data_IF_356603251054
#
_entry.id   IF_356603251054
#
_cell.length_a   1.000
_cell.length_b   1.000
_cell.length_c   1.000
_cell.angle_alpha   90.00
_cell.angle_beta   90.00
_cell.angle_gamma   90.00
#
_symmetry.space_group_name_H-M   'P 1'
#
loop_
_entity.id
_entity.type
_entity.pdbx_description
1 polymer ?
#
# COMPACT_ATOMS: atom_id res chain seq x y z
N UNK A 1 -13.90 -19.90 4.01
CA UNK A 1 -12.95 -20.47 3.02
C UNK A 1 -12.67 -19.29 2.16
N UNK A 2 -13.31 -18.51 1.79
CA UNK A 2 -13.07 -16.98 1.07
C UNK A 2 -11.84 -16.97 1.79
N UNK A 3 -12.24 -16.02 2.94
CA UNK A 3 -11.34 -15.63 4.33
C UNK A 3 -9.86 -16.42 4.15
N UNK A 4 -9.52 -17.56 3.99
CA UNK A 4 -8.10 -18.02 4.14
C UNK A 4 -8.03 -17.98 2.80
N UNK A 5 -8.19 -17.79 1.44
CA UNK A 5 -8.00 -17.49 0.01
C UNK A 5 -7.25 -16.27 0.10
N UNK A 6 -8.35 -15.46 0.84
CA UNK A 6 -8.10 -13.86 0.81
C UNK A 6 -6.63 -13.55 1.51
N UNK A 7 -6.31 -14.27 2.57
CA UNK A 7 -5.38 -14.59 2.92
C UNK A 7 -4.03 -14.78 2.98
N UNK A 8 -4.22 -15.87 1.67
CA UNK A 8 -2.97 -16.44 1.23
C UNK A 8 -2.78 -15.89 0.02
N UNK A 9 -3.77 -15.27 -0.76
CA UNK A 9 -4.11 -13.71 -1.66
C UNK A 9 -2.68 -12.91 -1.46
N UNK A 10 -3.21 -11.80 -0.33
CA UNK A 10 -2.62 -11.24 0.28
C UNK A 10 -0.91 -11.48 0.60
N UNK A 11 -1.02 -12.15 1.33
CA UNK A 11 0.63 -12.81 1.58
C UNK A 11 1.49 -12.57 -0.24
N UNK A 12 0.77 -13.52 -1.21
CA UNK A 12 1.50 -13.78 -2.38
C UNK A 12 1.78 -12.05 -2.38
N UNK A 13 0.90 -11.56 -2.31
CA UNK A 13 0.79 -10.30 -3.38
C UNK A 13 1.86 -9.20 -2.88
N UNK A 14 2.05 -9.09 -0.55
CA UNK A 14 3.03 -8.70 -0.51
C UNK A 14 4.77 -8.88 -0.88
N UNK A 15 4.59 -10.20 -1.69
CA UNK A 15 6.62 -10.51 -2.06
C UNK A 15 6.46 -9.65 -3.38
N UNK A 16 6.11 -9.99 -4.14
CA UNK A 16 6.47 -9.20 -5.49
C UNK A 16 6.86 -7.62 -5.34
N UNK A 17 5.26 -6.85 -4.86
CA UNK A 17 5.23 -5.52 -4.43
C UNK A 17 6.91 -4.91 -3.45
N UNK A 18 7.12 -6.35 -2.94
CA UNK A 18 8.06 -5.47 -1.85
C UNK A 18 9.79 -5.64 -2.81
N UNK A 19 9.76 -7.01 -3.53
CA UNK A 19 10.76 -7.24 -4.49
C UNK A 19 11.20 -6.56 -5.08
N UNK A 20 9.85 -5.41 -5.62
CA UNK A 20 10.29 -4.54 -6.50
C UNK A 20 11.47 -3.39 -6.16
N UNK A 21 11.61 -3.58 -5.29
CA UNK A 21 13.29 -2.41 -4.63
C UNK A 21 14.16 -3.09 -4.98
N UNK A 22 14.80 -4.61 -5.17
CA UNK A 22 15.82 -5.06 -5.10
C UNK A 22 16.87 -4.71 -6.54
N UNK A 23 16.29 -3.90 -7.65
CA UNK A 23 17.12 -3.67 -8.30
C UNK A 23 18.21 -2.50 -7.84
N UNK A 24 16.89 -1.47 -7.72
CA UNK A 24 17.39 -0.15 -6.59
C UNK A 24 18.91 -0.44 -5.46
N UNK A 25 18.51 -1.29 -4.91
CA UNK A 25 18.66 -1.88 -3.44
C UNK A 25 20.39 -2.67 -4.19
N UNK A 26 20.31 -3.34 -5.20
CA UNK A 26 21.90 -4.35 -5.70
C UNK A 26 22.43 -2.67 -6.34
N UNK A 27 21.68 -1.88 -6.94
CA UNK A 27 22.56 -0.58 -7.38
C UNK A 27 23.50 0.41 -6.41
N UNK A 28 22.84 0.32 -5.60
CA UNK A 28 23.79 1.14 -4.01
C UNK A 28 25.09 -0.06 -4.49
N UNK A 29 24.70 -1.37 -3.81
CA UNK A 29 26.40 -1.67 -3.99
C UNK A 29 27.22 -2.03 -5.30
N UNK A 30 26.65 -1.85 -6.19
CA UNK A 30 27.32 -2.10 -7.57
C UNK A 30 28.26 -0.46 -8.13
N UNK A 31 27.46 0.52 -7.81
CA UNK A 31 27.96 1.85 -7.98
C UNK A 31 29.31 1.62 -8.01
N UNK A 32 30.47 2.31 -8.87
CA UNK A 32 31.76 2.30 -8.89
C UNK A 32 32.24 3.62 -8.59
N UNK A 33 30.92 4.62 -8.24
CA UNK A 33 31.70 6.04 -7.91
C UNK A 33 31.74 6.32 -6.69
N UNK A 34 32.06 6.80 -6.06
CA UNK A 34 31.75 7.43 -4.55
C UNK A 34 30.78 8.56 -4.50
N UNK A 35 29.43 8.47 -5.21
CA UNK A 35 28.72 9.21 -5.79
C UNK A 35 27.63 9.68 -4.32
N UNK A 36 27.67 11.10 -3.97
CA UNK A 36 26.35 11.22 -2.80
C UNK A 36 25.26 10.70 -2.97
N UNK A 37 24.62 10.43 -2.06
CA UNK A 37 22.92 9.87 -2.59
C UNK A 37 22.34 10.46 -3.62
N UNK A 38 22.39 12.03 -3.59
CA UNK A 38 21.90 12.55 -4.80
C UNK A 38 22.22 11.90 -6.07
N UNK A 39 23.88 12.11 -6.46
CA UNK A 39 23.99 11.32 -7.77
C UNK A 39 23.77 10.18 -7.61
N UNK A 40 23.60 8.78 -6.54
CA UNK A 40 23.10 7.97 -6.89
C UNK A 40 21.23 7.79 -7.65
N UNK A 41 20.74 8.75 -6.84
CA UNK A 41 19.38 9.26 -7.36
C UNK A 41 19.01 9.35 -8.74
N UNK A 42 20.11 10.66 -9.12
CA UNK A 42 20.19 10.83 -10.77
C UNK A 42 20.86 9.23 -11.58
N UNK A 43 21.56 8.57 -11.11
CA UNK A 43 22.19 7.59 -12.42
C UNK A 43 20.82 6.29 -12.19
N UNK A 44 20.23 6.48 -11.24
CA UNK A 44 18.97 5.50 -10.69
C UNK A 44 17.43 5.74 -10.91
N UNK A 45 17.68 7.15 -12.11
CA UNK A 45 16.10 7.44 -12.14
C UNK A 45 15.20 6.54 -12.62
N UNK A 46 15.72 5.44 -13.71
CA UNK A 46 14.60 4.60 -14.73
C UNK A 46 14.39 3.54 -13.69
N UNK A 47 14.80 3.09 -12.60
CA UNK A 47 15.00 2.23 -11.52
C UNK A 47 13.99 2.56 -10.59
N UNK A 48 14.54 4.00 -10.25
CA UNK A 48 13.02 4.31 -9.26
C UNK A 48 11.96 4.59 -9.99
N UNK A 49 11.75 5.29 -11.04
CA UNK A 49 10.69 4.59 -11.93
C UNK A 49 9.66 3.95 -12.07
N UNK A 50 10.65 2.97 -12.58
CA UNK A 50 9.52 1.41 -12.89
C UNK A 50 9.50 0.75 -11.22
N UNK A 51 10.28 1.10 -10.27
CA UNK A 51 9.71 0.64 -8.89
C UNK A 51 8.08 1.44 -8.60
N UNK A 52 8.38 2.51 -8.61
CA UNK A 52 7.33 3.05 -7.98
C UNK A 52 5.82 3.27 -9.57
N UNK A 53 6.28 2.92 -10.15
CA UNK A 53 5.46 2.74 -11.63
C UNK A 53 4.89 1.31 -11.04
N UNK A 54 5.27 0.60 -11.06
CA UNK A 54 4.95 -1.30 -11.03
C UNK A 54 4.37 -1.26 -9.47
N UNK A 55 5.12 -0.70 -8.49
CA UNK A 55 4.43 -0.83 -6.71
C UNK A 55 2.77 -0.37 -7.32
N UNK A 56 2.42 1.01 -6.90
CA UNK A 56 1.61 1.45 -7.19
C UNK A 56 0.47 0.41 -8.62
N UNK A 57 0.88 0.32 -9.79
CA UNK A 57 0.15 -0.98 -10.40
C UNK A 57 -0.33 -1.99 -9.54
N UNK A 58 0.42 -3.13 -8.82
CA UNK A 58 0.36 -4.17 -7.90
C UNK A 58 -0.91 -3.59 -6.71
N UNK A 59 -0.64 -2.46 -6.14
CA UNK A 59 -1.71 -1.84 -5.08
C UNK A 59 -3.02 -1.55 -5.79
N UNK A 60 -3.16 -0.92 -7.05
CA UNK A 60 -4.16 -0.71 -7.68
C UNK A 60 -4.90 -2.14 -7.89
N UNK A 61 -4.47 -3.68 -8.29
CA UNK A 61 -4.53 -4.58 -8.63
C UNK A 61 -5.17 -5.11 -7.54
N UNK A 62 -4.14 -4.86 -6.55
CA UNK A 62 -4.66 -5.91 -4.92
C UNK A 62 -5.96 -5.03 -4.81
N UNK A 63 -6.48 -3.45 -4.59
CA UNK A 63 -7.37 -2.61 -4.38
C UNK A 63 -8.77 -3.54 -5.46
N UNK A 64 -8.40 -3.63 -6.18
CA UNK A 64 -9.66 -4.22 -6.84
C UNK A 64 -9.90 -5.72 -6.60
N UNK A 65 -8.79 -6.66 -6.63
CA UNK A 65 -9.22 -7.52 -5.78
C UNK A 65 -9.67 -8.02 -4.49
N UNK A 66 -9.67 -7.10 -3.81
CA UNK A 66 -9.80 -6.92 -2.17
C UNK A 66 -11.74 -6.78 -2.36
N UNK A 67 -11.63 -5.34 -3.00
CA UNK A 67 -13.10 -5.26 -3.26
C UNK A 67 -13.92 -6.15 -4.02
N UNK A 68 -13.47 -6.95 -4.79
CA UNK A 68 -14.02 -7.86 -5.82
C UNK A 68 -14.48 -9.41 -4.78
N UNK A 69 -13.35 -9.71 -3.46
CA UNK A 69 -13.92 -10.81 -3.00
C UNK A 69 -14.27 -10.29 -1.42
N UNK A 70 -14.54 -8.90 -0.96
CA UNK A 70 -15.18 -8.64 0.25
C UNK A 70 -16.76 -8.80 0.14
N UNK A 71 -17.00 -9.28 -0.59
CA UNK A 71 -18.42 -9.40 -0.55
C UNK A 71 -18.58 -11.09 -1.20
N UNK A 72 -17.46 -12.24 -1.46
CA UNK A 72 -17.64 -13.34 -1.14
C UNK A 72 -17.59 -14.37 -0.54
N UNK A 73 -18.81 -14.69 -0.18
CA UNK A 73 -18.75 -15.65 1.00
C UNK A 73 -18.43 -17.01 0.60
N UNK A 74 -18.41 -17.45 -0.67
CA UNK A 74 -17.83 -19.37 -1.27
C UNK A 74 -17.09 -18.77 -2.51
N UNK A 75 -16.04 -19.87 -2.78
CA UNK A 75 -14.82 -19.75 -3.57
C UNK A 75 -15.36 -20.83 -4.32
N UNK A 76 -15.90 -20.67 -5.73
CA UNK A 76 -16.10 -21.82 -6.75
C UNK A 76 -14.65 -22.13 -7.11
N UNK A 77 -14.85 -23.78 -7.35
CA UNK A 77 -13.23 -23.80 -8.23
C UNK A 77 -12.37 -23.13 -9.05
N UNK A 78 -13.79 -22.70 -10.40
CA UNK A 78 -13.19 -21.49 -11.39
C UNK A 78 -12.78 -20.39 -10.48
N UNK A 79 -13.11 -19.85 -10.01
CA UNK A 79 -13.26 -18.31 -9.23
C UNK A 79 -11.48 -18.90 -8.27
N UNK A 80 -11.06 -19.79 -7.86
CA UNK A 80 -10.04 -20.12 -7.07
C UNK A 80 -8.91 -20.41 -8.16
N UNK A 81 -9.39 -20.83 -9.63
CA UNK A 81 -8.27 -21.61 -10.40
C UNK A 81 -7.92 -20.23 -11.14
N UNK A 82 -8.51 -18.54 -11.24
CA UNK A 82 -8.45 -17.46 -11.55
C UNK A 82 -7.71 -17.04 -10.93
N UNK A 83 -7.75 -17.11 -9.72
CA UNK A 83 -7.24 -16.49 -8.32
C UNK A 83 -5.70 -16.75 -8.57
N UNK A 84 -5.52 -17.91 -8.95
CA UNK A 84 -4.28 -19.18 -8.57
C UNK A 84 -2.94 -18.48 -10.40
N UNK A 85 -4.13 -18.07 -11.21
CA UNK A 85 -3.36 -17.32 -12.50
C UNK A 85 -3.56 -16.00 -12.36
N UNK A 86 -4.26 -15.18 -11.65
CA UNK A 86 -4.13 -13.94 -11.52
C UNK A 86 -2.46 -13.63 -9.99
N UNK A 87 -3.17 -14.47 -9.54
CA UNK A 87 -1.20 -14.89 -8.31
C UNK A 87 -0.08 -14.69 -9.56
N UNK A 88 -0.13 -15.52 -10.63
CA UNK A 88 0.72 -15.68 -11.05
C UNK A 88 1.49 -14.46 -11.76
N UNK A 89 0.64 -13.57 -12.57
CA UNK A 89 0.42 -12.26 -13.08
C UNK A 89 1.30 -11.55 -12.52
N UNK A 90 0.72 -11.09 -11.04
CA UNK A 90 1.46 -10.24 -9.57
C UNK A 90 2.69 -10.73 -9.51
N UNK A 91 3.42 -12.18 -9.41
CA UNK A 91 4.48 -12.70 -8.94
C UNK A 91 5.57 -12.44 -10.07
N UNK A 92 4.89 -12.56 -10.97
CA UNK A 92 5.83 -12.40 -12.40
C UNK A 92 6.04 -11.18 -12.81
N UNK A 93 5.55 -9.80 -11.97
CA UNK A 93 5.27 -8.28 -12.05
C UNK A 93 6.82 -7.73 -11.86
N UNK A 94 7.57 -8.20 -11.47
CA UNK A 94 9.26 -7.84 -11.06
C UNK A 94 10.15 -7.89 -12.35
N UNK A 95 9.62 -9.50 -12.56
CA UNK A 95 10.31 -9.93 -13.81
C UNK A 95 10.13 -8.53 -14.97
N UNK A 96 9.13 -8.45 -15.38
CA UNK A 96 8.93 -7.82 -16.36
C UNK A 96 9.14 -6.33 -16.19
N UNK A 97 9.13 -5.44 -14.98
CA UNK A 97 9.48 -4.40 -14.55
C UNK A 97 11.04 -4.27 -14.67
N UNK A 98 12.12 -5.30 -14.25
CA UNK A 98 13.16 -5.38 -14.72
C UNK A 98 13.50 -5.45 -16.29
N UNK A 99 12.31 -5.86 -16.96
CA UNK A 99 12.74 -6.08 -18.16
C UNK A 99 12.87 -4.41 -18.95
N UNK A 100 11.63 -4.02 -18.84
CA UNK A 100 11.38 -2.09 -18.96
C UNK A 100 12.94 -1.42 -18.00
N UNK A 101 12.77 -1.75 -17.11
CA UNK A 101 14.18 -1.21 -16.40
C UNK A 101 15.57 -1.09 -16.73
N UNK A 102 15.93 -2.33 -17.89
CA UNK A 102 17.50 -2.74 -17.80
C UNK A 102 17.63 -2.18 -19.14
N UNK A 103 16.21 -2.37 -19.92
CA UNK A 103 16.31 -2.37 -21.46
C UNK A 103 15.32 -1.02 -21.82
N UNK A 104 15.61 0.39 -21.52
CA UNK A 104 14.48 1.44 -21.36
C UNK A 104 13.76 1.59 -23.17
N UNK A 105 14.67 0.97 -24.11
CA UNK A 105 14.48 0.66 -25.85
C UNK A 105 13.83 -0.12 -25.88
N UNK A 106 14.03 -1.05 -25.31
CA UNK A 106 13.87 -2.80 -25.88
C UNK A 106 12.15 -2.57 -26.33
N UNK A 107 11.54 -3.64 -27.03
CA UNK A 107 10.22 -3.19 -27.61
C UNK A 107 9.91 -4.71 -26.76
N UNK A 108 10.31 -5.78 -26.90
CA UNK A 108 10.00 -6.75 -26.47
C UNK A 108 10.11 -6.76 -24.72
N UNK A 109 10.56 -6.06 -24.00
CA UNK A 109 10.89 -5.50 -22.99
C UNK A 109 9.26 -4.95 -22.04
N UNK A 110 8.47 -4.19 -23.23
CA UNK A 110 7.48 -3.51 -22.88
C UNK A 110 6.42 -4.38 -23.41
N UNK A 111 6.71 -5.16 -24.56
CA UNK A 111 5.72 -5.95 -24.41
C UNK A 111 5.19 -7.12 -23.79
N UNK A 112 6.16 -7.52 -23.62
CA UNK A 112 5.96 -8.30 -22.01
C UNK A 112 5.31 -7.87 -20.79
N UNK A 113 6.19 -5.95 -20.26
CA UNK A 113 5.18 -6.10 -19.17
C UNK A 113 3.96 -5.94 -19.46
N UNK A 114 3.28 -5.42 -20.70
CA UNK A 114 2.24 -5.08 -20.86
C UNK A 114 1.41 -5.77 -21.22
N UNK A 115 1.34 -7.14 -21.70
CA UNK A 115 1.08 -8.42 -22.35
C UNK A 115 0.73 -8.81 -20.74
N UNK A 116 1.74 -8.80 -19.72
CA UNK A 116 1.35 -9.16 -18.23
C UNK A 116 0.60 -8.47 -17.54
N UNK A 117 0.33 -6.94 -18.01
CA UNK A 117 -0.68 -6.39 -17.27
C UNK A 117 -2.25 -6.29 -17.84
N UNK A 118 -2.32 -6.63 -19.57
CA UNK A 118 -3.02 -7.45 -20.27
C UNK A 118 -4.09 -8.13 -19.70
N UNK A 119 -3.12 -9.28 -19.53
CA UNK A 119 -3.30 -10.51 -18.74
C UNK A 119 -4.02 -10.41 -17.86
N UNK A 120 -3.21 -9.91 -16.87
CA UNK A 120 -3.80 -9.38 -14.78
C UNK A 120 -5.41 -8.73 -15.44
N UNK A 121 -5.31 -8.34 -15.65
CA UNK A 121 -7.10 -7.02 -16.09
C UNK A 121 -8.07 -8.50 -16.72
N UNK A 122 -7.12 -9.25 -17.55
CA UNK A 122 -8.79 -9.84 -18.14
C UNK A 122 -8.80 -11.39 -17.32
N UNK A 123 -8.05 -11.98 -16.62
CA UNK A 123 -8.33 -12.44 -15.67
C UNK A 123 -9.14 -11.85 -14.43
N UNK A 124 -8.85 -11.05 -13.34
CA UNK A 124 -9.84 -10.07 -12.78
C UNK A 124 -10.85 -9.92 -13.01
N UNK A 125 -11.20 -9.35 -14.65
CA UNK A 125 -12.30 -8.92 -15.15
C UNK A 125 -13.14 -10.28 -15.15
N UNK A 126 -12.43 -11.65 -15.43
CA UNK A 126 -12.92 -12.82 -15.84
C UNK A 126 -13.59 -13.31 -14.27
N UNK A 127 -12.94 -12.89 -12.96
CA UNK A 127 -13.30 -13.15 -11.61
C UNK A 127 -14.71 -12.71 -11.62
N UNK A 128 -14.68 -10.93 -12.16
CA UNK A 128 -15.84 -10.11 -11.92
C UNK A 128 -17.04 -10.33 -12.11
N UNK A 129 -17.16 -11.45 -13.22
CA UNK A 129 -17.52 -12.04 -14.50
C UNK A 129 -18.50 -13.53 -13.85
N UNK A 130 -17.50 -14.42 -13.35
CA UNK A 130 -18.13 -15.30 -12.63
C UNK A 130 -18.61 -14.94 -11.12
N UNK A 131 -18.11 -14.07 -10.85
CA UNK A 131 -18.70 -14.05 -9.30
C UNK A 131 -20.86 -13.35 -9.50
N UNK A 132 -20.78 -12.20 -10.45
CA UNK A 132 -21.80 -11.72 -11.28
C UNK A 132 -23.09 -13.04 -11.63
N UNK A 133 -22.37 -13.97 -12.64
CA UNK A 133 -23.37 -14.88 -12.92
C UNK A 133 -23.46 -15.59 -11.65
N UNK A 134 -23.27 -16.18 -10.98
CA UNK A 134 -23.38 -17.38 -9.58
C UNK A 134 -23.47 -16.37 -8.16
N UNK A 135 -25.10 -16.01 -8.42
CA UNK A 135 -25.18 -14.83 -6.63
C UNK A 135 -25.27 -16.18 -5.57
N UNK A 136 -24.82 -17.53 -6.01
CA UNK A 136 -24.61 -18.26 -4.51
C UNK A 136 -23.71 -18.01 -3.92
N UNK A 137 -22.61 -17.60 -4.75
CA UNK A 137 -21.13 -17.61 -3.93
C UNK A 137 -21.06 -16.00 -3.01
N UNK A 138 -21.84 -14.80 -3.20
CA UNK A 138 -22.03 -13.88 -2.53
C UNK A 138 -22.74 -13.96 -1.09
N UNK A 139 -22.12 -13.33 -0.21
CA UNK A 139 -22.90 -13.42 1.11
C UNK A 139 -24.21 -12.51 1.25
N UNK A 140 -25.74 -13.47 2.04
CA UNK A 140 -26.66 -12.88 1.86
C UNK A 140 -27.03 -11.72 2.23
N UNK A 141 -26.28 -10.75 2.45
CA UNK A 141 -26.41 -9.36 3.26
C UNK A 141 -26.23 -8.29 1.69
N UNK A 142 -25.12 -9.13 0.71
CA UNK A 142 -24.58 -8.81 -0.69
C UNK A 142 -25.27 -8.85 -2.16
N UNK A 143 -27.00 -9.39 -1.55
CA UNK A 143 -27.15 -9.83 -2.74
C UNK A 143 -27.92 -8.49 -3.14
N UNK A 144 -27.93 -8.41 -4.29
CA UNK A 144 -28.48 -7.05 -4.87
C UNK A 144 -28.22 -5.72 -5.20
N UNK A 145 -27.37 -6.38 -4.96
CA UNK A 145 -26.07 -4.64 -5.45
C UNK A 145 -25.73 -4.39 -7.16
N UNK A 146 -25.37 -5.78 -7.54
CA UNK A 146 -25.17 -6.45 -9.04
C UNK A 146 -26.37 -6.53 -10.10
N UNK A 147 -26.96 -5.49 -10.65
CA UNK A 147 -27.81 -6.03 -11.51
C UNK A 147 -27.17 -6.71 -12.48
N UNK A 148 -27.81 -7.84 -12.80
CA UNK A 148 -26.62 -9.01 -13.75
C UNK A 148 -26.84 -8.50 -15.18
N UNK A 149 -27.34 -7.87 -15.92
CA UNK A 149 -27.24 -6.71 -16.99
C UNK A 149 -26.09 -5.82 -17.20
N UNK A 150 -26.59 -4.84 -16.39
CA UNK A 150 -25.76 -3.28 -16.31
C UNK A 150 -24.19 -3.86 -15.77
N UNK A 151 -23.95 -4.65 -14.96
CA UNK A 151 -22.53 -5.26 -14.42
C UNK A 151 -21.80 -5.88 -15.32
N UNK A 152 -22.37 -6.57 -16.05
CA UNK A 152 -21.34 -7.11 -17.26
C UNK A 152 -20.84 -6.30 -18.23
N UNK A 153 -21.34 -4.91 -18.80
CA UNK A 153 -21.08 -4.16 -19.58
C UNK A 153 -20.10 -3.56 -19.30
N UNK A 154 -20.21 -2.78 -17.43
CA UNK A 154 -19.00 -2.21 -17.62
C UNK A 154 -18.00 -2.77 -16.65
N UNK A 155 -18.16 -4.38 -16.95
CA UNK A 155 -16.70 -4.85 -17.14
C UNK A 155 -16.21 -4.85 -17.99
N UNK A 156 -16.95 -4.74 -19.45
CA UNK A 156 -16.12 -5.09 -20.50
C UNK A 156 -15.95 -3.98 -20.88
N UNK A 157 -16.75 -2.76 -20.80
CA UNK A 157 -15.26 -1.29 -20.64
C UNK A 157 -14.49 -1.14 -20.05
N UNK A 158 -14.46 -1.40 -18.72
CA UNK A 158 -13.00 -1.63 -17.91
C UNK A 158 -11.78 -2.34 -18.94
N UNK A 159 -12.29 -3.48 -18.97
CA UNK A 159 -11.57 -4.33 -19.96
C UNK A 159 -11.13 -3.37 -20.80
N UNK A 160 -11.81 -3.36 -21.82
CA UNK A 160 -11.54 -2.19 -23.25
C UNK A 160 -10.90 -1.07 -22.85
N UNK A 161 -11.24 -0.41 -21.85
CA UNK A 161 -10.60 1.07 -21.56
C UNK A 161 -9.17 0.83 -21.65
N UNK A 162 -8.50 -0.27 -20.38
CA UNK A 162 -7.82 -0.71 -20.32
C UNK A 162 -6.65 -1.17 -21.10
N UNK A 163 -7.63 -1.79 -22.48
CA UNK A 163 -6.63 -1.88 -23.71
C UNK A 163 -6.62 -0.57 -24.74
N UNK A 164 -6.99 0.32 -24.48
CA UNK A 164 -7.13 1.26 -24.85
C UNK A 164 -5.16 2.32 -24.46
N UNK A 165 -5.73 2.54 -22.85
CA UNK A 165 -4.48 2.68 -22.34
C UNK A 165 -3.10 1.92 -22.49
N UNK A 166 -3.23 0.89 -22.45
CA UNK A 166 -2.40 -0.56 -22.75
C UNK A 166 -1.72 0.47 -24.55
N UNK A 167 -2.52 0.09 -25.11
CA UNK A 167 -2.14 0.51 -26.82
C UNK A 167 -1.41 1.86 -26.65
N UNK A 168 -2.08 2.81 -26.11
CA UNK A 168 -1.54 4.28 -25.88
C UNK A 168 -0.25 4.18 -25.30
N UNK A 169 0.13 3.72 -24.12
CA UNK A 169 1.11 3.65 -23.63
C UNK A 169 2.65 3.02 -24.35
N UNK A 170 2.14 2.03 -25.75
CA UNK A 170 2.97 0.78 -25.88
C UNK A 170 3.21 2.03 -26.93
N UNK A 171 2.65 3.27 -27.83
CA UNK A 171 2.53 3.99 -28.72
C UNK A 171 3.38 5.12 -27.73
N UNK A 172 3.23 5.70 -26.59
CA UNK A 172 4.06 6.35 -25.76
C UNK A 172 5.68 6.34 -26.07
N UNK A 173 5.72 5.02 -25.32
CA UNK A 173 6.79 4.48 -24.33
C UNK A 173 7.66 4.09 -25.85
N UNK A 174 7.48 3.80 -27.02
CA UNK A 174 8.21 3.39 -28.35
C UNK A 174 8.44 3.96 -29.61
N UNK A 175 7.55 5.21 -29.77
CA UNK A 175 7.26 6.14 -30.51
C UNK A 175 7.58 8.05 -30.42
N UNK A 176 7.42 8.03 -28.99
CA UNK A 176 7.51 9.58 -28.95
C UNK A 176 8.90 10.00 -28.20
N UNK A 177 9.61 9.18 -27.69
CA UNK A 177 10.71 9.57 -27.13
C UNK A 177 11.03 10.08 -25.44
N UNK A 178 9.75 9.58 -25.04
CA UNK A 178 9.35 9.82 -24.01
C UNK A 178 9.65 8.78 -22.95
N UNK A 179 10.17 7.62 -23.79
CA UNK A 179 10.68 6.56 -22.71
C UNK A 179 9.72 6.24 -21.36
N UNK A 180 10.39 5.74 -20.93
CA UNK A 180 9.49 5.00 -19.17
C UNK A 180 8.30 6.09 -18.84
N UNK A 181 8.57 7.45 -19.22
CA UNK A 181 7.55 8.14 -18.44
C UNK A 181 6.23 7.70 -19.12
N UNK A 182 6.29 6.98 -20.52
CA UNK A 182 5.22 6.72 -20.95
C UNK A 182 4.19 6.01 -20.29
N UNK A 183 4.38 5.23 -19.35
CA UNK A 183 4.10 4.64 -17.92
C UNK A 183 2.93 5.26 -17.72
N UNK A 184 3.24 6.25 -17.22
CA UNK A 184 2.71 7.52 -16.11
C UNK A 184 1.21 7.71 -16.65
N UNK A 185 0.74 6.88 -18.09
CA UNK A 185 -0.80 7.12 -18.23
C UNK A 185 -1.48 6.47 -17.36
N UNK A 186 -1.20 5.54 -17.68
CA UNK A 186 -1.73 4.23 -16.56
C UNK A 186 -2.20 4.72 -15.44
N UNK A 187 -2.04 5.50 -14.59
CA UNK A 187 -2.60 6.11 -13.72
C UNK A 187 -3.75 7.71 -13.61
N UNK A 188 -4.21 7.63 -14.95
CA UNK A 188 -5.30 8.28 -15.48
C UNK A 188 -6.18 7.36 -15.81
N UNK A 189 -6.15 6.15 -15.79
CA UNK A 189 -7.30 5.30 -15.75
C UNK A 189 -8.69 5.87 -14.44
N UNK A 190 -7.80 5.97 -13.26
CA UNK A 190 -8.87 6.42 -12.23
C UNK A 190 -9.98 7.14 -12.37
N UNK A 191 -9.02 8.66 -13.34
CA UNK A 191 -9.56 10.02 -13.67
C UNK A 191 -10.97 9.60 -14.97
N UNK A 192 -10.53 9.00 -16.07
CA UNK A 192 -10.88 8.79 -16.88
C UNK A 192 -12.34 7.66 -16.40
N UNK A 193 -11.99 7.05 -15.42
CA UNK A 193 -12.98 6.15 -15.17
C UNK A 193 -14.07 7.04 -14.25
N UNK A 194 -13.84 7.47 -13.37
CA UNK A 194 -14.53 8.57 -12.65
C UNK A 194 -14.95 9.74 -13.51
N UNK A 195 -14.74 10.00 -15.05
CA UNK A 195 -15.38 11.08 -15.79
C UNK A 195 -17.08 9.90 -16.50
N UNK A 196 -15.90 8.84 -17.16
CA UNK A 196 -17.30 7.99 -17.65
C UNK A 196 -18.54 8.01 -16.35
N UNK A 197 -17.73 7.36 -15.25
CA UNK A 197 -19.41 7.13 -14.35
C UNK A 197 -20.24 8.34 -14.17
N UNK A 198 -19.79 9.30 -14.11
CA UNK A 198 -20.42 10.80 -14.06
C UNK A 198 -21.10 10.85 -15.17
N UNK A 199 -20.72 10.49 -16.23
CA UNK A 199 -21.65 10.62 -17.42
C UNK A 199 -22.36 9.87 -17.16
N UNK A 200 -22.19 8.71 -17.37
CA UNK A 200 -23.13 7.42 -17.37
C UNK A 200 -24.50 7.97 -16.18
N UNK A 201 -24.04 8.16 -14.62
CA UNK A 201 -25.48 8.61 -14.13
C UNK A 201 -25.86 9.64 -14.71
N UNK A 202 -25.51 10.65 -15.36
CA UNK A 202 -26.27 11.81 -15.53
C UNK A 202 -27.07 11.31 -16.82
N UNK A 203 -26.68 10.17 -17.88
CA UNK A 203 -27.92 9.59 -19.17
C UNK A 203 -28.82 8.81 -18.14
N UNK A 204 -28.24 8.10 -17.45
CA UNK A 204 -29.70 7.12 -17.02
C UNK A 204 -30.65 8.01 -15.65
N UNK A 205 -30.23 8.72 -15.20
CA UNK A 205 -31.10 9.70 -14.47
C UNK A 205 -31.95 10.72 -15.26
N UNK A 206 -31.45 11.08 -16.63
CA UNK A 206 -32.42 11.66 -17.87
C UNK A 206 -33.28 10.23 -18.19
N UNK A 207 -32.90 9.02 -18.11
CA UNK A 207 -33.60 7.97 -19.06
C UNK A 207 -34.98 7.77 -18.17
N UNK A 208 -34.57 7.67 -16.84
CA UNK A 208 -35.24 8.21 -15.50
C UNK A 208 -36.47 8.63 -15.27
N UNK A 209 -36.24 10.22 -15.94
CA UNK A 209 -36.79 10.86 -15.43
C UNK A 209 -37.93 11.02 -17.04
N UNK A 210 -37.47 10.89 -17.82
CA UNK A 210 -37.97 10.82 -19.10
C UNK A 210 -38.96 9.34 -18.87
N UNK A 211 -38.57 8.46 -18.68
CA UNK A 211 -39.82 6.98 -17.97
C UNK A 211 -40.98 7.38 -17.12
N UNK A 212 -40.44 8.64 -16.14
CA UNK A 212 -41.77 8.86 -15.45
C UNK A 212 -42.80 10.28 -15.83
N UNK A 213 -42.09 10.73 -16.54
CA UNK A 213 -42.90 11.59 -17.62
C UNK A 213 -43.61 11.21 -18.50
N UNK A 214 -43.51 9.71 -19.30
CA UNK A 214 -44.43 8.79 -19.81
C UNK A 214 -44.91 8.44 -19.55
N UNK A 215 -45.43 7.63 -18.02
CA UNK A 215 -45.93 7.07 -17.66
C UNK A 215 -47.15 7.51 -16.50
N UNK A 216 -48.36 7.74 -16.72
CA UNK A 216 -49.93 7.20 -16.36
C UNK A 216 -50.14 5.79 -16.45
N UNK A 217 -49.62 5.15 -17.16
CA UNK A 217 -49.93 4.07 -17.60
C UNK A 217 -49.48 2.80 -16.83
N UNK A 218 -50.23 2.17 -16.00
CA UNK A 218 -49.90 0.97 -15.24
C UNK A 218 -49.52 -0.37 -15.86
N UNK A 219 -49.10 -0.47 -16.90
CA UNK A 219 -48.15 -1.44 -17.50
C UNK A 219 -47.03 -1.23 -17.21
N UNK A 220 -46.34 0.18 -16.73
CA UNK A 220 -44.69 0.19 -16.75
C UNK A 220 -44.27 -0.64 -15.93
N UNK A 221 -44.67 -1.44 -15.03
CA UNK A 221 -43.82 -1.85 -13.62
C UNK A 221 -42.40 -2.47 -13.95
N UNK A 222 -42.45 -3.17 -15.64
CA UNK A 222 -40.98 -4.48 -15.64
C UNK A 222 -39.82 -3.49 -15.79
N UNK A 223 -40.40 -2.20 -16.61
CA UNK A 223 -39.17 -1.22 -16.84
C UNK A 223 -38.93 -0.03 -15.39
N UNK A 224 -39.68 -0.25 -14.89
CA UNK A 224 -39.18 0.56 -13.83
C UNK A 224 -38.14 -0.12 -12.99
N UNK A 225 -38.37 -1.76 -12.47
CA UNK A 225 -37.18 -2.57 -11.98
C UNK A 225 -36.20 -2.85 -12.60
N UNK A 226 -36.12 -2.51 -14.30
CA UNK A 226 -35.26 -3.00 -14.73
C UNK A 226 -34.12 -1.61 -14.63
N UNK A 227 -34.58 -0.54 -14.64
CA UNK A 227 -33.49 0.96 -14.52
C UNK A 227 -33.46 1.23 -12.66
N UNK A 228 -33.83 0.76 -12.13
CA UNK A 228 -33.73 0.62 -10.64
C UNK A 228 -32.72 -0.22 -10.20
N UNK A 229 -32.49 -1.45 -11.04
CA UNK A 229 -31.73 -2.35 -10.97
C UNK A 229 -30.17 -2.15 -11.75
N UNK A 230 -30.07 -1.03 -12.81
CA UNK A 230 -29.61 -0.82 -13.64
C UNK A 230 -28.77 0.25 -12.81
N UNK A 231 -29.69 1.58 -11.89
CA UNK A 231 -28.79 2.47 -11.15
C UNK A 231 -28.54 1.79 -10.15
N UNK A 232 -28.49 0.56 -9.32
CA UNK A 232 -28.45 0.40 -7.92
C UNK A 232 -27.08 -0.70 -8.87
N UNK A 233 -26.75 -0.97 -9.57
CA UNK A 233 -25.22 -1.75 -10.06
C UNK A 233 -24.27 -0.82 -10.90
N UNK A 234 -24.82 0.77 -11.26
CA UNK A 234 -24.20 2.19 -11.17
C UNK A 234 -23.61 2.53 -9.90
N UNK A 235 -23.94 2.21 -9.19
CA UNK A 235 -24.14 2.57 -7.45
C UNK A 235 -22.90 1.75 -7.34
N UNK A 236 -23.11 0.60 -7.23
CA UNK A 236 -21.72 -0.13 -6.74
C UNK A 236 -20.62 0.19 -7.84
N UNK A 237 -20.41 0.75 -9.00
CA UNK A 237 -18.98 0.52 -9.97
C UNK A 237 -19.00 2.29 -9.12
N UNK A 238 -19.87 3.06 -8.96
CA UNK A 238 -19.39 4.44 -7.90
C UNK A 238 -18.65 4.30 -6.87
N UNK A 239 -19.39 3.51 -5.83
CA UNK A 239 -18.71 3.48 -4.95
C UNK A 239 -17.40 2.59 -5.20
N UNK A 240 -16.99 2.04 -6.02
CA UNK A 240 -15.96 1.34 -6.64
C UNK A 240 -14.65 2.79 -6.44
N UNK A 241 -15.26 3.87 -7.37
CA UNK A 241 -14.75 5.03 -7.68
C UNK A 241 -15.21 6.06 -6.52
N UNK A 242 -15.30 6.01 -5.29
CA UNK A 242 -15.77 6.98 -4.04
C UNK A 242 -14.71 7.48 -4.04
N UNK A 243 -14.47 8.98 -4.16
CA UNK A 243 -13.93 10.20 -3.67
C UNK A 243 -13.72 10.49 -2.05
N UNK A 244 -14.48 9.72 -1.72
CA UNK A 244 -14.83 9.83 0.01
C UNK A 244 -14.08 9.12 0.34
N UNK A 245 -13.26 10.15 1.44
CA UNK A 245 -11.72 9.54 1.88
C UNK A 245 -12.46 8.71 2.92
N UNK A 246 -13.84 9.25 3.79
CA UNK A 246 -14.08 8.42 4.67
C UNK A 246 -15.09 7.27 4.81
N UNK A 247 -15.02 7.19 3.43
CA UNK A 247 -16.03 5.71 3.14
C UNK A 247 -15.13 5.03 4.01
N UNK A 248 -16.14 3.72 4.49
CA UNK A 248 -15.63 1.85 4.95
C UNK A 248 -15.85 1.36 4.04
N UNK A 249 -14.96 0.87 3.41
CA UNK A 249 -14.31 -0.09 2.75
C UNK A 249 -14.80 -1.74 2.83
N UNK A 250 -14.53 -1.90 4.07
CA UNK A 250 -14.45 -3.10 4.40
C UNK A 250 -13.73 -4.14 5.70
N UNK A 251 -13.67 -5.45 6.06
CA UNK A 251 -13.11 -5.48 7.66
C UNK A 251 -11.31 -5.06 7.45
N UNK A 252 -10.83 -4.65 8.65
CA UNK A 252 -9.35 -4.53 8.21
C UNK A 252 -8.21 -5.73 8.78
N UNK A 253 -9.02 -7.23 8.88
CA UNK A 253 -8.10 -8.18 8.48
C UNK A 253 -7.22 -8.32 7.24
N UNK A 254 -7.69 -8.22 6.19
CA UNK A 254 -7.13 -8.36 5.20
C UNK A 254 -5.76 -7.54 4.94
N UNK A 255 -6.31 -6.13 5.26
CA UNK A 255 -5.34 -5.01 5.39
C UNK A 255 -3.99 -5.57 6.22
N UNK A 256 -4.57 -5.53 7.37
CA UNK A 256 -3.51 -6.37 8.19
C UNK A 256 -2.45 -7.30 7.64
N UNK A 257 -3.23 -8.36 7.49
CA UNK A 257 -2.24 -9.80 6.51
C UNK A 257 -1.76 -9.28 5.42
N UNK A 258 -2.34 -8.66 4.58
CA UNK A 258 -1.16 -7.42 3.63
C UNK A 258 -0.09 -6.78 4.24
N UNK A 259 -0.39 -5.92 4.86
CA UNK A 259 0.67 -5.10 5.73
C UNK A 259 1.68 -6.07 6.38
N UNK A 260 1.43 -6.95 7.07
CA UNK A 260 2.13 -7.96 7.76
C UNK A 260 3.38 -8.87 6.28
N UNK A 261 2.75 -9.12 5.78
CA UNK A 261 3.10 -9.59 4.73
C UNK A 261 4.29 -8.81 3.75
N UNK A 262 4.61 -7.68 3.89
CA UNK A 262 4.99 -6.49 3.41
C UNK A 262 6.17 -6.35 4.49
N UNK A 263 6.18 -6.46 5.67
CA UNK A 263 7.00 -5.98 6.71
C UNK A 263 7.82 -7.29 7.05
N UNK A 264 7.32 -8.15 6.85
CA UNK A 264 7.89 -9.31 6.90
C UNK A 264 9.08 -9.55 6.07
N UNK A 265 8.35 -9.30 4.86
CA UNK A 265 9.65 -9.31 3.06
C UNK A 265 10.75 -8.43 3.65
N UNK A 266 10.22 -7.42 3.81
CA UNK A 266 11.32 -5.94 3.60
C UNK A 266 12.22 -6.27 5.24
N UNK A 267 12.15 -6.92 6.39
CA UNK A 267 13.11 -7.43 6.98
C UNK A 267 14.13 -8.24 6.70
N UNK A 268 13.63 -9.46 5.51
CA UNK A 268 14.06 -10.29 4.79
C UNK A 268 15.05 -9.96 4.21
N UNK A 269 14.49 -8.93 3.67
CA UNK A 269 15.43 -8.19 2.39
C UNK A 269 16.93 -7.62 3.16
N UNK A 270 16.73 -7.26 4.22
CA UNK A 270 17.98 -6.74 4.79
C UNK A 270 19.06 -8.00 5.03
N UNK A 271 18.74 -9.19 5.07
CA UNK A 271 19.98 -9.93 5.19
C UNK A 271 20.73 -10.08 4.04
N UNK A 272 19.98 -9.48 2.35
CA UNK A 272 20.31 -9.90 1.57
C UNK A 272 22.16 -9.11 0.94
N UNK A 273 22.52 -8.25 1.63
CA UNK A 273 23.83 -8.03 1.09
C UNK A 273 25.06 -8.72 2.38
N UNK A 274 24.68 -9.33 3.50
CA UNK A 274 25.05 -9.74 4.24
C UNK A 274 25.89 -11.70 4.07
N UNK A 275 24.06 -12.36 2.66
CA UNK A 275 24.32 -13.56 2.39
C UNK A 275 25.24 -13.20 0.92
N UNK A 276 25.73 -12.34 0.50
CA UNK A 276 26.58 -11.47 -0.58
C UNK A 276 27.96 -11.69 0.06
N UNK A 277 28.44 -10.91 0.88
CA UNK A 277 29.69 -10.72 1.74
C UNK A 277 29.70 -12.38 2.47
N UNK A 278 29.09 -13.29 2.51
CA UNK A 278 29.64 -14.28 3.27
C UNK A 278 30.12 -15.45 2.33
N UNK A 279 29.47 -14.91 0.68
CA UNK A 279 29.81 -15.82 -0.48
C UNK A 279 31.23 -15.43 -0.91
N UNK A 280 31.16 -14.38 -0.74
CA UNK A 280 32.35 -13.59 -1.07
C UNK A 280 33.71 -14.08 -0.56
N UNK A 281 33.42 -14.07 1.02
CA UNK A 281 34.34 -14.61 2.22
C UNK A 281 34.23 -16.30 2.41
N UNK A 282 33.73 -17.06 1.19
CA UNK A 282 33.63 -18.73 1.73
C UNK A 282 35.27 -19.29 1.61
N UNK A 283 35.87 -18.09 0.85
CA UNK A 283 37.25 -19.12 1.09
C UNK A 283 38.45 -18.19 2.02
N UNK A 284 38.26 -17.42 2.53
CA UNK A 284 38.73 -17.16 3.32
C UNK A 284 38.54 -16.71 5.27
N UNK A 285 37.00 -17.43 5.07
CA UNK A 285 36.64 -17.86 6.84
C UNK A 285 35.94 -16.98 7.47
N UNK A 286 35.36 -17.38 8.42
CA UNK A 286 34.40 -16.72 8.87
C UNK A 286 34.66 -15.56 10.22
N UNK A 287 36.48 -15.59 10.17
CA UNK A 287 36.88 -14.27 11.07
C UNK A 287 37.06 -13.26 10.13
N UNK A 288 37.48 -13.59 8.53
CA UNK A 288 37.52 -11.94 7.66
C UNK A 288 36.35 -11.55 7.44
N UNK A 289 35.20 -12.72 7.35
CA UNK A 289 34.23 -12.33 6.84
C UNK A 289 33.26 -11.04 8.02
N UNK A 290 33.58 -11.64 9.31
CA UNK A 290 33.10 -10.42 10.55
C UNK A 290 33.87 -9.03 9.99
N UNK A 291 34.82 -9.91 10.10
CA UNK A 291 36.08 -7.96 10.29
C UNK A 291 35.44 -6.98 8.81
N UNK A 292 35.01 -7.73 7.83
CA UNK A 292 34.71 -7.21 6.30
C UNK A 292 33.72 -6.64 6.78
N UNK A 293 32.55 -7.29 7.38
CA UNK A 293 30.79 -6.86 7.59
C UNK A 293 30.79 -6.21 8.18
N UNK A 294 31.50 -5.77 9.23
CA UNK A 294 30.58 -4.92 10.72
C UNK A 294 30.10 -4.18 10.52
N UNK A 295 30.15 -3.22 9.86
CA UNK A 295 29.35 -1.96 9.26
C UNK A 295 27.82 -2.50 8.75
N UNK A 296 27.49 -3.68 7.80
CA UNK A 296 26.57 -4.17 7.52
C UNK A 296 26.22 -5.15 8.02
N UNK A 297 26.37 -5.78 9.23
CA UNK A 297 26.01 -6.19 10.46
C UNK A 297 25.08 -5.45 11.49
N UNK A 298 25.86 -3.94 11.72
CA UNK A 298 25.40 -3.65 12.27
C UNK A 298 24.26 -2.44 11.71
N UNK A 299 24.00 -1.98 10.74
CA UNK A 299 23.00 -1.10 10.28
C UNK A 299 21.77 -2.56 9.42
N UNK A 300 22.43 -3.55 9.55
CA UNK A 300 21.05 -4.83 9.75
C UNK A 300 20.55 -4.68 11.11
N UNK A 301 21.03 -4.94 11.96
CA UNK A 301 20.62 -5.36 13.06
C UNK A 301 19.87 -3.96 13.74
N UNK A 302 20.45 -2.69 13.63
CA UNK A 302 19.38 -1.53 13.45
C UNK A 302 18.28 -0.96 12.54
N UNK A 303 18.54 -1.71 11.45
CA UNK A 303 17.23 -1.36 10.59
C UNK A 303 16.05 -2.59 11.48
N UNK A 304 16.89 -3.88 11.37
CA UNK A 304 15.79 -4.76 11.61
C UNK A 304 14.77 -4.23 12.97
N UNK A 305 15.21 -3.69 14.11
CA UNK A 305 15.02 -3.71 14.97
C UNK A 305 14.47 -2.09 14.72
N UNK A 306 14.57 -1.78 14.51
CA UNK A 306 13.83 -0.33 13.82
C UNK A 306 12.36 0.05 13.15
N UNK A 307 12.34 -1.18 12.13
CA UNK A 307 11.70 -1.83 11.12
C UNK A 307 10.60 -2.80 12.05
N UNK A 308 11.09 -3.85 13.08
CA UNK A 308 10.37 -4.58 14.11
C UNK A 308 9.64 -3.00 15.08
N UNK A 309 9.73 -2.26 15.12
CA UNK A 309 9.16 -1.32 16.04
C UNK A 309 8.17 -0.28 15.47
N UNK A 310 8.57 -0.16 14.02
CA UNK A 310 7.99 0.40 13.56
C UNK A 310 6.47 -0.61 13.23
N UNK A 311 6.85 -1.80 12.95
CA UNK A 311 5.67 -2.65 12.77
C UNK A 311 4.67 -3.02 14.40
N UNK A 312 5.71 -3.30 15.50
CA UNK A 312 4.77 -3.10 16.55
C UNK A 312 3.76 -2.17 17.20
N UNK A 313 4.23 -0.30 16.40
CA UNK A 313 3.52 0.37 16.29
C UNK A 313 1.94 0.26 15.91
N UNK A 314 2.64 -0.24 14.21
CA UNK A 314 1.41 0.03 13.42
C UNK A 314 0.37 -1.60 13.94
N UNK A 315 0.75 -2.69 14.32
CA UNK A 315 0.08 -4.03 14.96
C UNK A 315 -0.84 -3.49 15.97
N UNK A 316 -0.34 -2.40 17.16
CA UNK A 316 -0.73 -2.02 18.57
C UNK A 316 -2.04 -1.13 17.72
N UNK A 317 -1.92 0.04 17.10
CA UNK A 317 -2.66 0.92 16.23
C UNK A 317 -4.20 -0.19 15.65
N UNK A 318 -3.66 -1.28 14.76
CA UNK A 318 -4.98 -2.32 14.21
C UNK A 318 -5.17 -2.94 14.80
N UNK A 319 -4.92 -3.72 16.13
CA UNK A 319 -5.52 -4.36 17.25
C UNK A 319 -7.19 -3.59 17.72
N UNK A 320 -7.28 -1.81 17.48
CA UNK A 320 -8.55 -1.26 17.85
C UNK A 320 -8.97 -1.11 16.33
N UNK A 321 -8.33 -1.27 15.41
CA UNK A 321 -9.19 -1.34 13.86
C UNK A 321 -10.01 -2.45 13.64
N UNK A 322 -11.45 -2.23 13.66
CA UNK A 322 -12.75 -3.24 13.37
C UNK A 322 -12.60 -2.86 11.40
N UNK A 323 -13.29 -1.86 11.27
CA UNK A 323 -13.16 -1.67 9.75
C UNK A 323 -11.98 -0.44 9.40
N UNK A 324 -12.08 -0.78 7.78
CA UNK A 324 -11.19 0.56 7.21
C UNK A 324 -12.06 1.66 6.82
N UNK A 325 -11.26 2.51 6.43
CA UNK A 325 -11.66 3.48 5.45
C UNK A 325 -10.75 3.57 4.42
N UNK A 326 -11.18 4.73 3.23
CA UNK A 326 -10.39 5.07 2.14
C UNK A 326 -9.55 5.77 2.68
N UNK A 327 -9.31 6.44 3.49
CA UNK A 327 -7.92 7.42 4.21
C UNK A 327 -7.24 6.53 4.98
N UNK A 328 -7.53 5.59 5.81
CA UNK A 328 -7.03 4.53 6.58
C UNK A 328 -5.95 3.87 5.26
N UNK A 329 -6.70 3.28 4.73
CA UNK A 329 -5.96 2.11 3.07
C UNK A 329 -5.09 2.93 2.95
N UNK A 330 -5.08 4.45 2.42
CA UNK A 330 -4.21 5.41 1.38
C UNK A 330 -2.59 5.07 2.59
N UNK A 331 -3.54 5.86 4.02
CA UNK A 331 -2.77 6.65 5.12
C UNK A 331 -1.76 5.12 5.35
N UNK A 332 -2.38 3.47 5.06
CA UNK A 332 -1.38 2.59 5.38
C UNK A 332 -0.82 2.17 4.29
N UNK A 333 -0.97 2.35 2.86
CA UNK A 333 -0.24 1.98 1.44
C UNK A 333 1.00 3.41 1.70
N UNK A 334 0.79 4.57 1.68
CA UNK A 334 1.89 5.48 2.60
C UNK A 334 2.43 5.07 3.19
N UNK A 335 2.48 4.70 3.79
CA UNK A 335 3.32 3.82 5.24
C UNK A 335 4.06 2.77 4.63
N UNK A 336 2.98 1.99 4.44
CA UNK A 336 4.13 0.42 3.80
C UNK A 336 5.42 0.79 2.54
N UNK A 337 5.30 2.37 1.36
CA UNK A 337 5.86 2.75 0.68
C UNK A 337 7.17 3.02 1.68
N UNK A 338 7.37 3.41 3.00
CA UNK A 338 8.49 3.76 3.58
C UNK A 338 9.18 2.53 3.95
N UNK A 339 8.21 1.51 4.40
CA UNK A 339 8.74 0.38 4.90
C UNK A 339 9.42 -0.59 3.51
N UNK A 340 8.72 -0.57 2.41
CA UNK A 340 9.48 -0.98 1.21
C UNK A 340 10.80 -0.46 0.84
N UNK A 341 11.12 0.65 1.24
CA UNK A 341 12.19 1.64 0.73
C UNK A 341 13.31 1.34 1.74
N UNK A 342 13.22 0.51 3.04
CA UNK A 342 13.71 0.81 4.41
C UNK A 342 15.28 0.00 4.07
N UNK A 343 14.91 -1.31 3.01
CA UNK A 343 16.76 -1.88 2.40
C UNK A 343 17.22 -0.76 1.71
N UNK A 344 16.73 -0.03 0.73
CA UNK A 344 17.69 0.62 0.09
C UNK A 344 18.26 1.54 0.73
N UNK A 345 17.95 2.30 1.87
CA UNK A 345 17.86 3.29 2.49
C UNK A 345 19.02 2.83 3.89
N UNK A 346 18.76 1.62 4.38
CA UNK A 346 20.28 1.06 4.83
C UNK A 346 21.18 0.33 3.75
N UNK A 347 21.38 0.39 2.92
CA UNK A 347 21.93 -0.67 2.03
C UNK A 347 23.13 0.74 1.83
N UNK A 348 22.33 2.22 1.80
CA UNK A 348 22.99 3.61 1.31
C UNK A 348 23.67 4.11 2.94
N UNK A 349 22.96 3.71 3.88
CA UNK A 349 23.76 4.07 5.02
C UNK A 349 24.92 3.25 5.49
N UNK A 350 25.01 2.05 5.20
CA UNK A 350 26.47 0.97 5.25
C UNK A 350 27.17 1.02 4.44
N UNK A 351 26.97 1.37 2.91
CA UNK A 351 28.05 1.17 2.19
C UNK A 351 29.16 2.48 1.90
N UNK A 352 28.43 3.64 2.16
CA UNK A 352 29.18 4.89 2.34
C UNK A 352 29.39 5.33 3.58
N UNK A 353 30.83 5.03 4.42
CA UNK A 353 30.28 4.99 5.94
C UNK A 353 30.73 6.67 6.24
N UNK A 354 30.83 7.87 5.06
CA UNK A 354 30.91 9.39 5.51
C UNK A 354 30.31 9.83 4.46
N UNK A 355 29.22 9.26 3.35
CA UNK A 355 28.00 10.28 2.50
C UNK A 355 27.02 10.82 3.57
N UNK A 356 27.54 12.28 3.98
CA UNK A 356 26.25 12.95 4.58
C UNK A 356 25.14 12.71 4.16
N UNK A 357 24.51 12.86 3.01
CA UNK A 357 23.33 12.78 2.38
C UNK A 357 23.02 11.37 2.94
N UNK A 358 23.61 10.26 2.87
CA UNK A 358 23.05 9.26 3.31
C UNK A 358 22.73 9.42 4.08
N UNK A 359 23.01 9.68 5.47
CA UNK A 359 22.37 9.86 7.10
C UNK A 359 21.10 10.04 6.41
N UNK A 360 20.81 11.31 5.98
CA UNK A 360 19.82 11.87 5.25
C UNK A 360 18.37 11.28 4.82
N UNK A 361 18.94 10.27 3.61
CA UNK A 361 18.02 9.39 3.16
C UNK A 361 17.49 8.34 4.29
N UNK A 362 18.32 7.81 5.02
CA UNK A 362 17.56 6.67 6.35
C UNK A 362 17.11 7.39 7.06
N UNK A 363 17.42 8.62 7.76
CA UNK A 363 16.74 9.18 8.79
C UNK A 363 15.48 9.67 8.59
N UNK A 364 15.41 10.41 7.06
CA UNK A 364 14.20 10.42 6.56
C UNK A 364 13.15 9.80 5.96
N UNK A 365 13.87 8.10 5.67
CA UNK A 365 12.51 7.01 5.10
C UNK A 365 12.49 6.81 6.44
N UNK A 366 12.77 6.49 7.56
CA UNK A 366 12.66 6.52 9.21
C UNK A 366 11.49 7.76 9.89
N UNK A 367 11.76 8.43 9.48
CA UNK A 367 10.99 10.00 9.79
C UNK A 367 9.75 10.11 9.25
N UNK A 368 9.33 9.34 8.10
CA UNK A 368 8.39 9.67 6.69
C UNK A 368 8.04 8.55 7.49
N UNK A 369 8.13 7.13 7.43
CA UNK A 369 7.34 5.91 8.25
C UNK A 369 6.39 6.53 9.62
N UNK A 370 7.50 6.90 10.54
CA UNK A 370 6.95 7.58 11.83
C UNK A 370 5.37 8.65 11.88
N UNK A 371 5.94 9.38 10.68
CA UNK A 371 4.67 10.50 10.01
C UNK A 371 4.08 9.74 9.78
N UNK A 372 3.88 8.69 8.54
CA UNK A 372 2.56 8.37 8.02
C UNK A 372 1.93 7.31 9.70
N UNK A 373 2.69 6.83 10.22
CA UNK A 373 1.97 6.14 11.75
C UNK A 373 1.12 7.07 12.28
N UNK A 374 1.86 8.41 12.61
CA UNK A 374 1.11 9.89 13.21
C UNK A 374 0.02 9.47 12.44
N UNK A 375 -0.20 9.78 11.11
CA UNK A 375 -1.71 10.17 10.60
C UNK A 375 -2.56 8.86 10.56
N UNK A 376 -2.16 7.76 10.46
CA UNK A 376 -2.64 7.08 10.73
C UNK A 376 -3.78 7.01 12.11
N UNK A 377 -3.00 7.17 13.26
CA UNK A 377 -3.35 6.88 14.41
C UNK A 377 -4.41 8.04 14.90
N UNK A 378 -3.77 9.27 13.85
CA UNK A 378 -5.11 10.38 13.92
C UNK A 378 -6.31 10.47 13.29
N UNK A 379 -6.01 9.59 12.10
CA UNK A 379 -7.40 9.30 10.96
C UNK A 379 -8.19 8.01 11.63
N UNK A 380 -7.96 7.02 12.39
CA UNK A 380 -8.41 6.17 13.18
C UNK A 380 -9.45 6.91 14.48
N UNK A 381 -8.39 7.51 15.50
CA UNK A 381 -9.30 8.49 16.04
C UNK A 381 -10.07 9.28 15.84
N UNK A 382 -10.16 9.89 14.85
CA UNK A 382 -10.73 10.81 14.12
C UNK A 382 -12.45 10.06 13.72
N UNK A 383 -11.99 9.07 13.13
CA UNK A 383 -13.40 7.86 12.58
C UNK A 383 -13.89 6.84 13.47
N UNK A 384 -14.76 7.07 14.80
CA UNK A 384 -15.04 6.06 15.34
C UNK A 384 -15.78 4.94 14.75
N UNK A 385 -16.56 4.93 13.53
CA UNK A 385 -16.70 3.82 12.38
C UNK A 385 -15.95 2.87 12.26
N UNK A 386 -14.35 2.92 12.52
CA UNK A 386 -13.64 2.09 11.79
C UNK A 386 -13.00 1.48 13.21
N UNK A 387 -13.51 1.70 14.27
CA UNK A 387 -13.36 1.11 15.70
C UNK A 387 -13.88 -0.54 15.67
N UNK A 388 -12.75 -1.20 16.04
CA UNK A 388 -13.22 -2.50 16.79
C UNK A 388 -13.88 -2.54 17.91
N UNK A 389 -15.41 -3.46 18.04
CA UNK A 389 -16.35 -3.25 18.84
C UNK A 389 -15.55 -3.58 20.19
N UNK A 390 -14.99 -4.13 20.81
CA UNK A 390 -14.08 -4.33 21.89
C UNK A 390 -13.53 -3.09 22.37
N UNK A 391 -13.22 -2.66 21.38
CA UNK A 391 -12.22 -0.77 21.83
C UNK A 391 -12.76 0.22 22.48
N UNK A 392 -14.12 0.02 22.28
CA UNK A 392 -14.16 1.52 22.94
C UNK A 392 -14.11 1.58 24.36
N UNK A 393 -13.21 2.85 24.38
CA UNK A 393 -12.77 3.24 25.97
C UNK A 393 -10.93 3.96 25.72
N UNK A 394 -10.18 2.89 25.50
CA UNK A 394 -8.75 3.24 25.68
C UNK A 394 -8.31 4.03 25.09
N UNK A 395 -8.72 4.15 23.63
CA UNK A 395 -8.08 5.24 22.54
C UNK A 395 -9.20 6.85 23.43
N UNK A 396 -10.15 7.09 24.02
CA UNK A 396 -10.73 8.43 24.23
C UNK A 396 -10.46 8.99 25.20
N UNK A 397 -9.47 8.91 25.69
CA UNK A 397 -9.11 9.80 27.06
C UNK A 397 -9.28 11.11 26.39
N UNK A 398 -9.54 12.03 27.06
CA UNK A 398 -9.72 13.97 27.04
C UNK A 398 -7.99 13.90 26.95
N UNK A 399 -7.47 14.87 25.70
CA UNK A 399 -6.46 14.75 25.55
C UNK A 399 -5.30 13.80 24.67
N UNK A 400 -6.09 12.58 24.30
CA UNK A 400 -5.12 11.48 23.37
C UNK A 400 -4.61 12.64 21.95
N UNK A 401 -5.06 13.39 21.56
CA UNK A 401 -4.88 14.10 20.09
C UNK A 401 -3.92 15.13 20.65
N UNK A 402 -3.82 15.65 21.51
CA UNK A 402 -2.40 16.66 22.29
C UNK A 402 -1.18 15.67 22.70
N UNK A 403 -1.56 14.63 22.93
CA UNK A 403 -0.49 13.51 22.98
C UNK A 403 -0.08 12.82 22.00
N UNK A 404 -0.61 12.24 21.18
CA UNK A 404 -0.01 12.21 19.56
C UNK A 404 0.74 13.22 19.12
N UNK A 405 0.45 14.46 18.99
CA UNK A 405 1.07 15.57 18.44
C UNK A 405 2.24 15.58 19.46
N UNK A 406 2.50 15.69 20.81
CA UNK A 406 3.56 15.94 21.83
C UNK A 406 4.65 14.41 21.42
N UNK A 407 3.82 13.46 21.25
CA UNK A 407 4.86 11.94 20.78
C UNK A 407 5.51 12.37 19.67
N UNK A 408 4.93 12.80 18.48
CA UNK A 408 5.21 12.82 17.55
C UNK A 408 6.45 14.06 16.82
N UNK A 409 5.70 15.10 17.97
CA UNK A 409 7.30 16.40 17.93
C UNK A 409 8.58 15.37 18.63
N UNK A 410 7.99 14.66 20.27
CA UNK A 410 9.25 14.32 20.74
C UNK A 410 10.41 13.43 19.46
N UNK A 411 9.67 12.08 18.68
CA UNK A 411 9.81 11.45 17.84
C UNK A 411 10.83 12.07 16.92
N UNK A 412 10.42 13.26 16.21
CA UNK A 412 11.09 14.51 15.38
C UNK A 412 12.38 14.83 15.88
N UNK A 413 12.33 15.39 17.01
CA UNK A 413 13.60 16.23 17.78
C UNK A 413 14.54 15.09 18.05
N UNK A 414 14.17 14.08 18.43
CA UNK A 414 15.17 12.70 18.65
C UNK A 414 15.77 12.69 16.94
N UNK A 415 14.71 12.19 15.90
CA UNK A 415 15.36 12.16 14.68
C UNK A 415 16.59 12.87 14.45
N UNK A 416 15.64 14.52 14.22
CA UNK A 416 16.28 15.31 14.49
C UNK A 416 18.27 15.48 15.06
N UNK A 417 17.70 15.28 16.20
CA UNK A 417 19.10 15.45 16.89
C UNK A 417 20.36 13.77 16.98
N UNK A 418 19.85 12.90 16.10
CA UNK A 418 20.73 11.73 15.51
C UNK A 418 21.18 12.18 14.38
N UNK A 419 20.07 12.74 13.57
CA UNK A 419 20.54 13.63 12.11
C UNK A 419 21.84 14.35 12.50
N UNK A 420 21.60 15.39 13.80
CA UNK A 420 22.98 16.30 13.70
C UNK A 420 24.64 15.52 14.60
N UNK A 421 23.81 14.23 15.01
CA UNK A 421 25.08 13.59 15.76
C UNK A 421 26.00 13.25 14.65
N UNK A 422 24.95 12.29 13.86
CA UNK A 422 25.93 11.67 12.86
C UNK A 422 26.54 12.77 11.73
N UNK A 423 25.85 13.67 11.14
CA UNK A 423 26.71 14.81 10.19
C UNK A 423 28.04 15.87 10.75
N UNK A 424 27.85 15.85 12.74
CA UNK A 424 28.71 16.83 13.32
C UNK A 424 29.33 15.79 14.25
N UNK A 425 29.83 14.61 14.42
CA UNK A 425 30.72 13.43 15.19
C UNK A 425 31.25 12.70 14.30
N UNK A 426 32.82 12.55 14.95
CA UNK A 426 32.82 11.47 14.34
C UNK A 426 32.42 9.58 14.58
N UNK A 427 31.43 9.36 15.76
CA UNK A 427 30.95 8.64 15.73
C UNK A 427 30.09 7.57 14.61
N UNK A 428 29.92 8.65 13.75
CA UNK A 428 29.88 7.69 12.20
C UNK A 428 27.98 7.24 12.58
N UNK A 429 27.86 6.11 11.39
CA UNK A 429 26.78 5.48 12.10
C UNK A 429 26.16 4.68 13.40
N UNK A 430 27.46 4.80 14.15
CA UNK A 430 26.80 4.10 15.24
C UNK A 430 25.81 5.26 16.22
N UNK A 431 25.76 6.59 15.23
CA UNK A 431 25.08 7.42 15.92
C UNK A 431 23.52 7.39 15.95
N UNK A 432 23.26 6.24 15.04
CA UNK A 432 21.85 5.66 14.73
C UNK A 432 21.32 4.70 16.33
N UNK A 433 22.66 4.50 16.74
CA UNK A 433 21.60 3.55 18.24
C UNK A 433 20.73 4.74 18.52
N UNK A 434 21.08 5.69 18.93
CA UNK A 434 20.00 7.08 19.77
C UNK A 434 18.68 6.91 19.58
N UNK A 435 18.01 6.23 18.25
CA UNK A 435 16.73 6.27 17.53
C UNK A 435 16.53 5.10 18.74
N UNK A 436 16.76 4.08 19.58
CA UNK A 436 16.24 3.41 20.42
C UNK A 436 15.87 3.87 21.55
N UNK A 437 16.36 5.60 21.83
CA UNK A 437 16.13 5.85 23.19
C UNK A 437 14.43 6.09 23.12
N UNK A 438 14.09 6.04 21.84
CA UNK A 438 12.05 6.71 21.57
C UNK A 438 11.59 5.39 22.37
N UNK A 439 12.01 4.00 22.36
CA UNK A 439 11.52 3.06 23.39
C UNK A 439 10.83 3.69 24.94
N UNK A 440 12.19 3.88 25.28
CA UNK A 440 12.21 4.19 26.86
C UNK A 440 11.81 5.85 27.29
N UNK A 441 11.84 6.53 26.27
CA UNK A 441 11.40 7.54 26.01
C UNK A 441 9.79 7.85 25.97
N UNK A 442 9.23 6.64 25.17
CA UNK A 442 7.90 6.62 25.03
C UNK A 442 7.25 6.33 26.53
N UNK A 443 7.82 4.96 26.93
CA UNK A 443 7.78 4.65 28.02
C UNK A 443 7.41 5.61 29.33
N UNK A 444 7.88 6.07 29.81
CA UNK A 444 8.46 7.61 30.48
C UNK A 444 6.82 8.48 30.00
N UNK A 445 7.04 9.07 28.97
CA UNK A 445 5.95 9.86 28.76
C UNK A 445 4.43 9.33 29.19
N UNK A 446 4.25 7.74 29.17
CA UNK A 446 2.93 7.30 28.64
C UNK A 446 2.79 7.48 30.36
N UNK A 447 3.90 6.62 30.81
CA UNK A 447 3.89 6.69 32.80
C UNK A 447 3.72 7.84 33.90
N UNK A 448 4.09 9.12 32.97
CA UNK A 448 3.85 10.30 33.10
C UNK A 448 2.56 10.98 33.17
N UNK A 449 1.97 10.36 31.86
CA UNK A 449 0.61 10.92 31.75
C UNK A 449 -0.74 10.11 32.58
N UNK A 450 -0.53 8.76 32.58
CA UNK A 450 -1.21 8.08 33.31
C UNK A 450 -1.29 8.85 35.01
N UNK A 451 0.16 8.64 35.53
CA UNK A 451 -0.06 9.62 36.67
C UNK A 451 -0.93 10.82 36.86
N UNK A 452 -0.83 11.64 36.02
CA UNK A 452 -1.53 12.71 35.56
C UNK A 452 -2.45 12.79 35.61
N UNK A 453 -3.35 11.76 34.86
CA UNK A 453 -5.01 11.28 34.70
C UNK A 453 -5.31 10.93 35.62
N UNK A 454 -4.54 10.20 36.35
CA UNK A 454 -5.03 9.37 37.74
C UNK A 454 -5.37 10.45 39.23
N UNK A 455 -4.52 11.21 38.93
CA UNK A 455 -4.43 12.98 39.87
C UNK A 455 -5.29 13.84 39.88
N UNK A 456 -6.52 13.46 38.49
CA UNK A 456 -7.29 14.89 38.56
C UNK A 456 -8.67 14.28 39.21
N UNK A 457 -8.81 14.55 40.86
CA UNK A 457 -10.09 14.52 40.68
C UNK A 457 -11.35 14.48 40.07
N UNK A 458 -11.80 13.48 39.79
CA UNK A 458 -13.47 13.31 39.17
C UNK A 458 -14.35 14.65 40.15
N UNK A 459 -13.94 15.51 39.62
CA UNK A 459 -15.65 16.45 39.97
C UNK A 459 -17.06 15.76 39.96
N UNK A 460 -17.26 15.29 41.46
CA UNK A 460 -18.87 14.67 41.10
C UNK A 460 -19.71 15.97 41.15
N UNK A 461 -20.32 16.03 39.55
CA UNK A 461 -21.39 16.45 39.77
C UNK A 461 -22.44 16.40 40.61
N UNK A 462 -22.57 17.21 41.80
CA UNK A 462 -23.84 17.21 42.45
C UNK A 462 -24.54 17.51 42.35
N UNK A 463 -26.18 16.54 42.07
CA UNK A 463 -27.05 16.72 41.85
C UNK A 463 -27.46 17.80 43.24
N UNK A 464 -28.01 18.73 42.84
CA UNK A 464 -29.19 20.02 43.93
C UNK A 464 -30.08 19.65 43.41
N UNK A 465 -30.90 18.86 44.38
CA UNK A 465 -32.21 18.85 44.28
C UNK A 465 -33.35 19.75 43.66
#
# INVERSE_FOLDING_TARGET
>A
MADRLSAYTDAIVAIPLTLLILPLMDATFESNNPGTAIGFFDENRDKLLGFFTSYFIIYAQWTYHHNLFEHAEKVSVLLRSLNKLWTLSIVFMPVSTALVVESPKDRAGYAVFLGNQFFSRLVLGSMQMVLIKDPRTWHPESHGHLGKEGSAKHVLVWVLSGVCIFILTLMLCLFTGVGQFGLLIIFFEKPIWYIYSLVFKQKQLALATRARSTTDNPTASPRREEVKVELRSLQWWLTQTENDLNSIIGDAERLIAYTDGIVAIALTLLILPLMDGALSSSTLGAGVFFDNNKDILLGFFASYLLIYSQWGWHHSLFEHAGKVSVLLRYLNEAWTLGIVFMPVSTAMLVKDRLDRPSYGVYLGNLAYARLMLTFLQLALINDPRTWHPNSHGHLQKPGSKKQILISAFVVLAVFLLTLMVCLFTNIGSAGIFILFLEIPIWWALENIILKRANARPTRSRSETV
#
